data_IF_066353977716
#
_entry.id   IF_066353977716
#
_cell.length_a   1.000
_cell.length_b   1.000
_cell.length_c   1.000
_cell.angle_alpha   90.00
_cell.angle_beta   90.00
_cell.angle_gamma   90.00
#
_symmetry.space_group_name_H-M   'P 1'
#
loop_
_entity.id
_entity.type
_entity.pdbx_description
1 polymer ?
#
# COMPACT_ATOMS: atom_id res chain seq x y z
N UNK A 1 -42.48 25.76 49.84
CA UNK A 1 -42.20 24.10 50.02
C UNK A 1 -41.95 23.92 48.36
N UNK A 2 -40.99 24.82 48.05
CA UNK A 2 -40.63 24.69 46.08
C UNK A 2 -39.02 24.45 45.91
N UNK A 3 -37.95 24.73 46.64
CA UNK A 3 -36.51 25.05 46.57
C UNK A 3 -36.09 23.57 46.50
N UNK A 4 -36.57 22.01 47.42
CA UNK A 4 -35.96 20.86 47.00
C UNK A 4 -35.89 20.19 45.91
N UNK A 5 -36.70 20.55 45.02
CA UNK A 5 -36.74 19.86 43.95
C UNK A 5 -35.48 20.22 42.34
N UNK A 6 -35.36 21.40 42.61
CA UNK A 6 -34.23 21.41 42.14
C UNK A 6 -32.54 21.28 41.86
N UNK A 7 -32.62 20.92 43.43
CA UNK A 7 -30.97 20.16 43.59
C UNK A 7 -31.09 18.88 42.95
N UNK A 8 -31.68 17.85 43.00
CA UNK A 8 -31.85 16.58 42.38
C UNK A 8 -31.77 16.76 40.91
N UNK A 9 -32.46 17.43 40.12
CA UNK A 9 -32.04 17.16 38.47
C UNK A 9 -30.78 17.77 38.56
N UNK A 10 -30.08 19.14 39.33
CA UNK A 10 -29.07 19.63 38.79
C UNK A 10 -27.73 18.64 39.03
N UNK A 11 -27.56 17.53 39.87
CA UNK A 11 -26.82 16.38 40.56
C UNK A 11 -26.82 15.34 39.19
N UNK A 12 -28.37 15.45 38.69
CA UNK A 12 -28.41 13.91 37.74
C UNK A 12 -27.97 14.87 36.73
N UNK A 13 -27.88 15.80 36.01
CA UNK A 13 -27.68 16.52 35.18
C UNK A 13 -25.71 16.19 35.16
N UNK A 14 -25.09 16.11 35.81
CA UNK A 14 -23.74 16.42 36.41
C UNK A 14 -23.24 14.89 35.82
N UNK A 15 -24.06 14.15 37.01
CA UNK A 15 -23.60 12.52 36.86
C UNK A 15 -23.77 11.74 34.90
N UNK A 16 -24.34 12.73 34.26
CA UNK A 16 -24.92 12.26 33.40
C UNK A 16 -23.43 12.97 31.95
N UNK A 17 -22.97 14.14 32.54
CA UNK A 17 -22.09 14.59 31.48
C UNK A 17 -20.58 13.76 31.99
N UNK A 18 -20.49 13.28 32.84
CA UNK A 18 -18.85 12.83 33.45
C UNK A 18 -19.27 10.98 32.40
N UNK A 19 -20.00 10.60 31.61
CA UNK A 19 -20.38 9.52 31.08
C UNK A 19 -19.80 9.19 29.46
N UNK A 20 -19.23 10.66 29.23
CA UNK A 20 -18.92 10.69 27.46
C UNK A 20 -17.51 11.07 27.16
N UNK A 21 -16.90 10.92 28.19
CA UNK A 21 -15.30 10.70 28.19
C UNK A 21 -15.37 9.35 27.25
N UNK A 22 -15.70 9.31 25.91
CA UNK A 22 -15.42 8.04 24.92
C UNK A 22 -13.92 8.17 25.57
N UNK A 23 -13.09 6.96 25.66
CA UNK A 23 -11.53 6.54 25.72
C UNK A 23 -11.67 6.91 24.03
N UNK A 24 -11.51 7.27 23.43
CA UNK A 24 -11.27 6.74 22.06
C UNK A 24 -9.70 5.52 21.72
N UNK A 25 -9.85 4.80 21.22
CA UNK A 25 -8.86 4.06 21.11
C UNK A 25 -7.19 4.62 21.22
N UNK A 26 -6.17 4.69 21.72
CA UNK A 26 -5.15 5.34 21.55
C UNK A 26 -4.35 3.85 20.90
N UNK A 27 -4.33 4.33 19.55
CA UNK A 27 -3.86 3.09 18.43
C UNK A 27 -2.47 3.49 18.95
N UNK A 28 -1.64 2.53 19.25
CA UNK A 28 -0.27 2.68 19.19
C UNK A 28 0.28 1.79 18.11
N UNK A 29 0.86 3.31 17.61
CA UNK A 29 1.48 2.35 16.06
C UNK A 29 2.55 1.73 17.18
N UNK A 30 3.16 0.61 16.58
CA UNK A 30 4.22 -0.06 16.18
C UNK A 30 5.69 0.69 16.03
N UNK A 31 6.51 1.60 16.82
CA UNK A 31 7.73 1.57 16.32
C UNK A 31 8.19 0.95 15.40
N UNK A 32 8.61 1.39 14.04
CA UNK A 32 9.40 0.65 13.36
C UNK A 32 10.74 0.21 14.05
N UNK A 33 11.25 -0.89 13.41
CA UNK A 33 12.65 -1.30 14.24
C UNK A 33 13.17 -0.52 14.11
N UNK A 34 14.49 0.04 15.02
CA UNK A 34 15.86 0.80 14.41
C UNK A 34 16.56 0.11 13.72
N UNK A 35 16.38 -1.17 13.80
CA UNK A 35 17.24 -2.53 13.19
C UNK A 35 18.20 -2.02 11.45
N UNK A 36 19.38 -2.04 11.81
CA UNK A 36 19.86 -1.54 9.79
C UNK A 36 20.03 -2.89 9.86
N UNK A 37 19.35 -2.96 8.46
CA UNK A 37 19.01 -3.85 7.80
C UNK A 37 19.99 -4.27 6.36
N UNK A 38 20.86 -5.31 5.97
CA UNK A 38 21.25 -5.40 4.83
C UNK A 38 20.28 -5.20 3.73
N UNK A 39 20.20 -4.47 2.46
CA UNK A 39 19.56 -4.71 1.53
C UNK A 39 19.13 -6.17 0.89
N UNK A 40 17.87 -6.48 0.65
CA UNK A 40 17.54 -7.46 0.36
C UNK A 40 18.02 -8.09 -1.37
N UNK A 41 18.59 -9.12 -1.52
CA UNK A 41 19.56 -10.05 -2.56
C UNK A 41 18.40 -10.55 -3.56
N UNK A 42 17.31 -10.57 -2.92
CA UNK A 42 16.05 -11.66 -3.55
C UNK A 42 14.99 -11.32 -3.74
N UNK A 43 13.62 -11.55 -4.54
CA UNK A 43 12.38 -11.26 -4.81
C UNK A 43 11.86 -10.23 -3.40
N UNK A 44 11.37 -8.96 -3.38
CA UNK A 44 10.21 -8.80 -2.64
C UNK A 44 9.09 -9.58 -3.18
N UNK A 45 8.01 -9.88 -2.08
CA UNK A 45 6.76 -9.89 -2.53
C UNK A 45 5.77 -8.72 -2.53
N UNK A 46 4.60 -8.89 -3.18
CA UNK A 46 3.40 -8.21 -2.83
C UNK A 46 2.61 -8.62 -2.80
N UNK A 47 1.51 -8.00 -1.46
CA UNK A 47 0.65 -7.90 -1.10
C UNK A 47 -0.55 -7.17 -1.37
N UNK A 48 -1.41 -7.19 -1.77
CA UNK A 48 -2.35 -5.92 -1.97
C UNK A 48 -3.07 -5.67 -1.13
N UNK A 49 -3.29 -6.17 0.56
CA UNK A 49 -3.76 -5.99 1.54
C UNK A 49 -3.01 -6.69 2.86
N UNK A 50 -2.94 -6.32 4.39
CA UNK A 50 -2.63 -7.21 5.36
C UNK A 50 -3.11 -8.31 5.46
N UNK A 51 -4.42 -8.17 4.88
CA UNK A 51 -5.15 -10.04 5.21
C UNK A 51 -4.35 -11.06 3.87
N UNK A 52 -3.93 -11.11 3.30
CA UNK A 52 -3.61 -11.53 2.47
C UNK A 52 -1.74 -12.04 2.78
N UNK A 53 -1.25 -11.45 4.21
CA UNK A 53 0.17 -11.82 4.80
C UNK A 53 -0.58 -13.14 5.31
N UNK A 54 0.20 -14.64 5.24
CA UNK A 54 -0.46 -15.91 5.76
C UNK A 54 0.94 -15.81 6.76
N UNK A 55 1.47 -14.83 7.32
CA UNK A 55 2.79 -15.43 8.38
C UNK A 55 2.49 -14.21 9.21
N UNK A 56 3.15 -14.27 10.12
CA UNK A 56 3.16 -12.94 11.18
C UNK A 56 4.76 -11.99 11.01
N UNK A 57 4.44 -10.83 10.93
CA UNK A 57 5.20 -10.27 10.18
C UNK A 57 5.39 -9.13 11.00
N UNK A 58 6.63 -7.94 10.64
CA UNK A 58 6.70 -7.04 11.51
C UNK A 58 7.01 -5.78 10.66
N UNK A 59 6.47 -4.81 10.30
CA UNK A 59 6.68 -3.80 9.31
C UNK A 59 7.93 -2.88 9.77
N UNK A 60 8.65 -2.83 8.78
CA UNK A 60 9.85 -1.72 8.95
C UNK A 60 10.37 -0.92 8.20
N UNK A 61 8.85 -0.53 7.18
CA UNK A 61 9.01 1.21 6.95
C UNK A 61 7.61 1.40 5.65
N UNK A 62 7.45 2.85 5.76
CA UNK A 62 6.49 3.27 5.03
C UNK A 62 7.13 3.94 4.13
N UNK A 63 6.89 3.52 2.64
CA UNK A 63 7.06 3.86 1.42
C UNK A 63 6.11 5.01 1.04
N UNK A 64 6.23 5.52 0.21
CA UNK A 64 5.82 6.60 -0.71
C UNK A 64 6.44 7.21 -1.53
N UNK A 65 6.32 6.94 -2.94
CA UNK A 65 6.45 7.21 -3.80
C UNK A 65 5.29 8.09 -4.88
N UNK A 66 5.98 9.40 -5.42
CA UNK A 66 5.14 10.21 -5.95
C UNK A 66 5.67 10.27 -7.57
N UNK A 67 5.16 10.72 -8.65
CA UNK A 67 5.21 10.57 -10.02
C UNK A 67 6.36 12.33 -10.07
N UNK A 68 5.70 13.19 -8.79
CA UNK A 68 6.46 14.44 -9.42
C UNK A 68 5.68 15.21 -10.64
N UNK A 69 4.49 14.54 -11.17
CA UNK A 69 4.11 14.87 -12.52
C UNK A 69 4.56 14.53 -13.76
N UNK A 70 5.59 13.82 -13.46
CA UNK A 70 6.36 13.36 -14.80
C UNK A 70 5.32 11.68 -15.09
N UNK A 71 4.50 11.86 -15.92
CA UNK A 71 3.70 10.64 -16.47
C UNK A 71 4.24 9.18 -16.16
N UNK A 72 4.92 8.97 -15.39
CA UNK A 72 5.08 7.67 -14.72
C UNK A 72 3.38 6.68 -14.57
N UNK A 73 3.83 5.47 -15.16
CA UNK A 73 2.86 4.33 -14.82
C UNK A 73 2.79 3.96 -13.00
N UNK A 74 1.88 3.59 -12.78
CA UNK A 74 1.80 2.81 -11.62
C UNK A 74 2.53 1.95 -11.13
N UNK A 75 3.01 0.76 -12.43
CA UNK A 75 3.63 -0.37 -12.43
C UNK A 75 5.04 0.07 -12.23
N UNK A 76 6.05 1.53 -12.88
CA UNK A 76 6.80 2.29 -12.62
C UNK A 76 7.14 2.63 -11.31
N UNK A 77 5.87 3.30 -10.57
CA UNK A 77 5.92 3.32 -9.00
C UNK A 77 6.16 2.34 -7.71
N UNK A 78 5.44 1.59 -8.53
CA UNK A 78 5.49 -0.27 -7.72
C UNK A 78 6.89 -0.37 -7.72
N UNK A 79 7.32 -0.07 -8.71
CA UNK A 79 9.02 -1.03 -8.89
C UNK A 79 9.82 -0.45 -8.47
N UNK A 80 9.87 1.27 -8.27
CA UNK A 80 10.71 1.84 -7.04
C UNK A 80 10.34 2.00 -5.61
N UNK A 81 8.97 1.06 -5.54
CA UNK A 81 8.76 1.49 -4.08
C UNK A 81 9.26 -0.29 -3.62
N UNK A 82 9.43 -1.55 -4.79
CA UNK A 82 9.83 -2.49 -4.34
C UNK A 82 11.09 -2.02 -4.16
N UNK A 83 12.17 -1.45 -4.78
CA UNK A 83 13.70 -0.86 -4.80
C UNK A 83 13.57 -0.90 -3.67
N UNK A 84 12.99 0.37 -3.13
CA UNK A 84 13.47 1.32 -1.92
C UNK A 84 12.97 -0.05 -0.69
N UNK A 85 12.22 -0.78 -0.65
CA UNK A 85 11.79 -1.83 -0.11
C UNK A 85 12.79 -2.95 0.00
N UNK A 86 13.18 -3.03 -0.60
CA UNK A 86 15.28 -3.84 -0.77
C UNK A 86 15.70 -3.40 -0.61
N UNK A 87 16.00 -2.05 0.18
CA UNK A 87 17.13 -1.38 0.42
C UNK A 87 17.10 -1.14 2.19
N UNK A 88 15.86 -1.11 2.40
CA UNK A 88 15.67 -1.75 3.76
C UNK A 88 15.50 -3.10 4.28
N UNK A 89 16.00 -3.96 3.38
CA UNK A 89 15.88 -5.18 3.37
C UNK A 89 14.49 -6.35 3.65
N UNK A 90 13.72 -5.43 2.93
CA UNK A 90 12.27 -5.97 3.85
C UNK A 90 11.98 -7.31 2.40
N UNK A 91 11.26 -8.45 2.86
CA UNK A 91 11.11 -9.56 2.83
C UNK A 91 9.43 -9.25 2.07
N UNK A 92 8.99 -8.10 1.95
CA UNK A 92 7.72 -8.04 1.00
C UNK A 92 7.06 -6.80 1.19
N UNK A 93 6.28 -5.94 0.55
CA UNK A 93 5.48 -5.30 0.56
C UNK A 93 3.97 -5.24 0.45
N UNK A 94 3.56 -4.28 1.39
CA UNK A 94 1.76 -4.31 1.56
C UNK A 94 1.17 -2.94 0.57
N UNK A 95 0.58 -2.96 -0.37
CA UNK A 95 0.16 -2.11 -0.93
C UNK A 95 -1.22 -1.13 -0.19
N UNK A 96 -0.53 -0.57 0.04
CA UNK A 96 -1.87 0.31 1.16
C UNK A 96 -2.85 1.79 0.24
N UNK A 97 -2.41 2.23 -0.51
CA UNK A 97 -3.51 3.23 -1.73
C UNK A 97 -2.07 3.09 -2.90
N UNK A 98 -3.05 3.54 -3.78
CA UNK A 98 -2.36 3.82 -5.42
C UNK A 98 -3.47 5.26 -5.76
N UNK A 99 -3.09 6.00 -5.74
CA UNK A 99 -3.93 7.24 -5.97
C UNK A 99 -3.55 8.63 -6.99
N UNK A 100 -4.41 9.01 -7.18
CA UNK A 100 -4.13 10.53 -8.40
C UNK A 100 -4.59 11.58 -7.24
N UNK A 101 -3.19 12.25 -6.97
CA UNK A 101 -3.88 13.49 -6.22
C UNK A 101 -3.45 14.61 -7.10
N UNK A 102 -4.43 15.97 -7.11
CA UNK A 102 -4.24 17.12 -7.60
C UNK A 102 -3.61 17.98 -6.95
N UNK A 103 -2.71 18.30 -7.51
CA UNK A 103 -1.92 19.33 -6.42
C UNK A 103 -2.03 20.76 -6.85
N UNK A 104 -2.59 21.04 -7.78
CA UNK A 104 -3.48 21.83 -7.65
C UNK A 104 -3.66 23.05 -9.42
N UNK A 105 -4.42 23.93 -9.40
CA UNK A 105 -4.84 24.70 -10.35
C UNK A 105 -4.31 25.53 -11.36
N UNK A 106 -3.70 26.00 -12.50
CA UNK A 106 -3.24 26.73 -13.02
C UNK A 106 -4.23 27.64 -14.42
N UNK A 107 -4.24 28.94 -14.05
CA UNK A 107 -5.30 29.40 -14.94
C UNK A 107 -4.31 29.32 -16.42
N UNK A 108 -4.70 28.61 -17.46
CA UNK A 108 -4.31 29.29 -18.48
C UNK A 108 -5.18 30.03 -19.27
N UNK A 109 -5.43 31.25 -18.97
CA UNK A 109 -6.76 32.59 -19.58
C UNK A 109 -7.53 32.10 -18.97
N UNK A 110 -8.84 31.93 -19.36
CA UNK A 110 -10.18 31.48 -18.21
C UNK A 110 -10.56 30.38 -18.34
N UNK A 111 -9.32 29.31 -18.70
CA UNK A 111 -9.29 27.75 -18.24
C UNK A 111 -8.61 27.43 -16.69
N UNK A 112 -9.20 27.05 -15.68
CA UNK A 112 -8.23 26.31 -14.96
C UNK A 112 -7.56 24.81 -15.23
N UNK A 113 -6.50 24.25 -15.19
CA UNK A 113 -6.00 23.54 -15.89
C UNK A 113 -5.23 22.65 -14.31
N UNK A 114 -5.70 21.11 -14.38
CA UNK A 114 -5.10 21.18 -13.00
C UNK A 114 -4.17 20.05 -13.13
N UNK A 115 -3.15 19.88 -12.21
CA UNK A 115 -1.96 19.23 -12.09
C UNK A 115 -2.15 18.09 -11.33
N UNK A 116 -1.99 16.65 -11.85
CA UNK A 116 -1.81 15.67 -11.11
C UNK A 116 -0.75 15.10 -11.07
N UNK A 117 -0.37 14.88 -9.77
CA UNK A 117 0.70 13.47 -9.56
C UNK A 117 -0.27 12.26 -9.34
N UNK A 118 0.76 11.32 -9.39
CA UNK A 118 0.28 9.63 -9.12
C UNK A 118 1.39 9.09 -7.91
N UNK A 119 0.50 8.98 -6.91
CA UNK A 119 0.88 8.41 -5.72
C UNK A 119 0.29 7.29 -5.49
N UNK A 120 1.68 6.50 -5.08
CA UNK A 120 1.89 4.67 -4.66
C UNK A 120 2.44 5.00 -2.95
N UNK A 121 1.75 3.93 -1.95
CA UNK A 121 1.93 3.64 -0.55
C UNK A 121 2.12 2.87 -0.68
N UNK A 122 3.02 1.90 0.29
CA UNK A 122 3.58 0.83 0.58
C UNK A 122 3.90 0.34 2.26
N UNK A 123 3.56 -0.46 3.05
CA UNK A 123 4.21 -1.05 4.45
C UNK A 123 5.29 -1.88 3.87
N UNK A 124 6.53 -1.64 3.79
CA UNK A 124 7.79 -2.75 4.16
C UNK A 124 7.74 -3.91 4.90
N UNK A 125 7.38 -5.16 4.77
CA UNK A 125 7.20 -5.88 6.14
C UNK A 125 8.62 -7.11 6.25
N UNK A 126 8.99 -7.75 6.93
CA UNK A 126 9.63 -8.68 7.04
C UNK A 126 8.91 -9.97 8.02
N UNK A 127 9.12 -10.97 7.50
CA UNK A 127 8.91 -12.35 8.21
C UNK A 127 9.14 -11.99 10.12
N UNK A 128 8.48 -12.21 10.34
CA UNK A 128 9.08 -12.52 12.08
C UNK A 128 9.47 -13.35 12.27
N UNK A 129 9.99 -13.70 12.31
CA UNK A 129 11.00 -15.49 12.42
C UNK A 129 11.08 -15.64 14.08
N UNK A 130 11.12 -14.54 15.13
CA UNK A 130 10.70 -15.28 16.50
C UNK A 130 9.31 -15.50 16.51
N UNK A 131 7.64 -15.11 16.28
CA UNK A 131 6.99 -16.08 16.33
C UNK A 131 6.56 -17.40 16.03
N UNK A 132 7.46 -17.87 16.15
CA UNK A 132 7.77 -19.41 15.74
C UNK A 132 7.18 -20.58 16.85
N UNK A 133 5.97 -20.09 17.50
CA UNK A 133 4.75 -20.64 18.08
C UNK A 133 3.28 -20.65 17.13
N UNK A 134 3.07 -22.31 16.20
CA UNK A 134 1.85 -22.79 16.37
C UNK A 134 1.06 -21.68 14.58
N UNK A 135 1.87 -22.16 13.52
CA UNK A 135 1.12 -21.71 12.53
C UNK A 135 1.45 -23.00 11.53
N UNK A 136 0.60 -23.84 11.49
CA UNK A 136 0.57 -24.85 10.33
C UNK A 136 0.72 -24.32 8.97
N UNK A 137 2.03 -24.72 8.04
CA UNK A 137 2.03 -24.75 7.33
C UNK A 137 1.24 -25.25 5.97
N UNK A 138 0.07 -23.99 5.42
CA UNK A 138 -0.30 -24.40 4.05
C UNK A 138 0.66 -23.44 3.13
N UNK A 139 1.76 -24.17 2.06
CA UNK A 139 2.34 -23.28 1.57
C UNK A 139 1.96 -22.39 0.80
N UNK A 140 2.68 -21.27 0.18
CA UNK A 140 2.06 -20.20 -0.56
C UNK A 140 1.12 -20.61 -1.50
N UNK A 141 0.12 -20.17 -2.39
CA UNK A 141 -0.36 -19.97 -3.03
C UNK A 141 0.05 -18.79 -3.84
N UNK A 142 0.83 -19.31 -4.47
CA UNK A 142 1.56 -18.03 -5.80
C UNK A 142 0.16 -17.52 -6.33
N UNK A 143 -0.45 -16.13 -5.89
CA UNK A 143 -1.46 -15.12 -6.95
C UNK A 143 -0.32 -14.43 -7.42
N UNK A 144 0.05 -14.84 -8.99
CA UNK A 144 0.83 -13.99 -10.00
C UNK A 144 -0.51 -13.35 -10.28
N UNK A 145 -0.79 -12.10 -9.62
CA UNK A 145 -1.47 -11.35 -10.32
C UNK A 145 -0.77 -10.22 -10.44
N UNK A 146 -0.01 -10.90 -11.78
CA UNK A 146 1.07 -9.55 -12.50
C UNK A 146 -0.48 -9.12 -13.49
N UNK A 147 -0.97 -7.92 -13.68
CA UNK A 147 -2.16 -6.90 -14.52
C UNK A 147 -1.59 -7.57 -15.88
N UNK A 148 -2.52 -8.03 -16.50
CA UNK A 148 -2.54 -8.86 -17.73
C UNK A 148 -1.72 -7.21 -18.50
N UNK A 149 -2.30 -6.40 -18.50
CA UNK A 149 -2.21 -4.89 -19.05
C UNK A 149 -0.76 -4.94 -18.75
N UNK A 150 0.53 -5.33 -17.78
CA UNK A 150 1.57 -5.11 -17.96
C UNK A 150 2.27 -5.92 -18.18
N UNK A 151 1.75 -7.11 -18.31
CA UNK A 151 2.53 -8.34 -19.14
C UNK A 151 2.22 -8.08 -20.93
N UNK A 152 1.36 -7.12 -21.24
CA UNK A 152 1.49 -6.51 -22.16
C UNK A 152 2.20 -5.70 -22.59
N UNK A 153 2.50 -4.54 -22.20
CA UNK A 153 3.25 -3.68 -22.14
C UNK A 153 4.95 -3.95 -22.13
N UNK A 154 5.49 -4.59 -21.47
CA UNK A 154 6.36 -5.54 -21.36
C UNK A 154 6.49 -6.86 -22.73
N UNK A 155 5.74 -7.18 -23.17
CA UNK A 155 5.33 -8.31 -24.59
C UNK A 155 5.36 -7.17 -25.34
N UNK A 156 5.33 -5.75 -25.70
CA UNK A 156 5.01 -4.71 -26.64
C UNK A 156 6.46 -4.67 -27.12
N UNK A 157 6.50 -4.02 -25.74
CA UNK A 157 8.84 -3.47 -25.55
C UNK A 157 9.66 -4.18 -25.99
N UNK A 158 9.43 -5.48 -25.62
CA UNK A 158 10.22 -6.56 -26.51
C UNK A 158 10.42 -6.85 -28.21
N UNK A 159 8.82 -7.05 -28.21
CA UNK A 159 8.29 -6.59 -30.02
C UNK A 159 9.54 -5.14 -30.82
N UNK A 160 8.71 -4.18 -30.05
CA UNK A 160 9.31 -2.66 -30.36
C UNK A 160 11.32 -2.61 -30.15
N UNK A 161 11.50 -3.81 -29.60
CA UNK A 161 13.08 -3.55 -29.14
C UNK A 161 14.00 -4.98 -30.33
N UNK A 162 12.94 -5.25 -30.86
CA UNK A 162 13.24 -6.73 -32.24
C UNK A 162 13.80 -7.90 -31.48
N UNK A 163 13.21 -7.80 -30.18
CA UNK A 163 13.68 -9.22 -29.38
C UNK A 163 13.04 -10.41 -29.74
N UNK A 164 11.79 -10.18 -29.75
CA UNK A 164 10.86 -10.76 -30.70
C UNK A 164 10.35 -10.40 -31.91
N UNK A 165 10.05 -11.66 -32.90
CA UNK A 165 9.78 -11.27 -34.44
C UNK A 165 7.78 -10.99 -34.16
N UNK A 166 7.45 -10.59 -35.41
CA UNK A 166 6.02 -10.21 -34.98
C UNK A 166 5.28 -11.37 -34.70
N UNK A 167 5.13 -12.28 -35.16
CA UNK A 167 5.15 -13.78 -34.72
C UNK A 167 4.98 -14.37 -33.79
N UNK A 168 6.25 -14.41 -32.79
CA UNK A 168 6.11 -14.53 -31.25
C UNK A 168 5.12 -13.91 -30.89
N UNK A 169 5.40 -12.84 -30.82
CA UNK A 169 4.77 -11.42 -30.17
C UNK A 169 2.92 -11.92 -30.05
N UNK A 170 2.60 -12.29 -31.69
CA UNK A 170 1.22 -12.66 -31.43
C UNK A 170 0.78 -13.86 -30.31
N UNK A 171 1.35 -14.60 -30.58
CA UNK A 171 1.45 -16.04 -30.41
C UNK A 171 1.44 -16.04 -28.51
N UNK A 172 2.26 -14.87 -28.14
CA UNK A 172 2.54 -14.73 -26.47
C UNK A 172 1.11 -13.90 -26.06
N UNK A 173 0.68 -12.77 -27.15
CA UNK A 173 -0.34 -12.12 -27.14
C UNK A 173 -1.50 -12.57 -26.62
N UNK A 174 -1.55 -13.64 -27.39
CA UNK A 174 -3.07 -14.59 -27.56
C UNK A 174 -2.77 -15.54 -26.20
N UNK A 175 -1.89 -15.71 -25.70
CA UNK A 175 -1.52 -16.99 -24.74
C UNK A 175 -2.07 -16.09 -23.41
N UNK A 176 -1.46 -14.33 -23.26
CA UNK A 176 -1.90 -13.57 -22.09
C UNK A 176 -3.33 -13.39 -21.81
N UNK A 177 -3.71 -12.89 -23.27
CA UNK A 177 -5.49 -13.01 -23.34
C UNK A 177 -6.51 -13.97 -22.82
N UNK A 178 -6.12 -14.97 -23.57
CA UNK A 178 -7.06 -16.36 -22.93
C UNK A 178 -6.81 -17.30 -21.84
N UNK A 179 -5.73 -16.46 -20.87
CA UNK A 179 -5.21 -17.09 -19.15
C UNK A 179 -6.44 -16.18 -18.11
#
# INVERSE_FOLDING_TARGET
MKVLKYIKYSLFVIISIFFFISCSPVVYVDAFDDVERTPKQGEVRIFSNPQAVTYKYKEIGLITIDDGGSEKTEGELIDIAIDEAKELGADAIILLSQNNQTDGYVPMGNIPVAFNRKVVRASAIIMDEEAKDNVKTNSPVIINNISIADELAKLKKLKDEGVLTEEEFQKQKEKLLNK
#
